data_IF_016715640396
#
_entry.id   IF_016715640396
#
_cell.length_a   1.000
_cell.length_b   1.000
_cell.length_c   1.000
_cell.angle_alpha   90.00
_cell.angle_beta   90.00
_cell.angle_gamma   90.00
#
_symmetry.space_group_name_H-M   'P 1'
#
loop_
_entity.id
_entity.type
_entity.pdbx_description
1 polymer ?
2 non-polymer ?
3 water ?
#
# COMPACT_ATOMS: atom_id res chain seq x y z
N UNK A 3 -10.73 -1.44 -8.53
CA UNK A 3 -9.40 -1.51 -7.84
C UNK A 3 -9.34 -2.74 -6.96
N UNK A 4 -8.33 -3.59 -7.19
CA UNK A 4 -8.10 -4.74 -6.33
C UNK A 4 -7.87 -4.33 -4.88
N UNK A 5 -7.23 -3.20 -4.66
CA UNK A 5 -7.03 -2.73 -3.29
C UNK A 5 -8.32 -2.31 -2.58
N UNK A 6 -9.40 -2.07 -3.32
CA UNK A 6 -10.63 -1.59 -2.71
C UNK A 6 -11.75 -2.65 -2.63
N UNK A 7 -11.40 -3.91 -2.83
CA UNK A 7 -12.41 -4.98 -2.86
C UNK A 7 -13.05 -5.12 -1.50
N UNK A 8 -14.33 -5.49 -1.48
CA UNK A 8 -14.99 -5.86 -0.23
C UNK A 8 -14.40 -7.14 0.26
N UNK A 9 -14.69 -7.50 1.51
CA UNK A 9 -14.03 -8.63 2.15
C UNK A 9 -14.34 -9.97 1.48
N UNK A 10 -15.57 -10.11 1.00
CA UNK A 10 -15.94 -11.36 0.36
C UNK A 10 -15.38 -11.41 -1.04
N UNK A 11 -15.48 -10.32 -1.76
CA UNK A 11 -14.79 -10.19 -3.04
C UNK A 11 -13.30 -10.56 -2.92
N UNK A 12 -12.65 -10.08 -1.88
CA UNK A 12 -11.23 -10.37 -1.68
C UNK A 12 -11.02 -11.86 -1.37
N UNK A 13 -11.83 -12.43 -0.48
CA UNK A 13 -11.76 -13.86 -0.15
C UNK A 13 -11.88 -14.76 -1.38
N UNK A 14 -12.80 -14.40 -2.27
CA UNK A 14 -12.91 -15.09 -3.51
C UNK A 14 -11.64 -14.93 -4.33
N UNK A 15 -11.18 -13.69 -4.51
CA UNK A 15 -10.03 -13.47 -5.38
C UNK A 15 -8.82 -14.19 -4.83
N UNK A 16 -8.69 -14.26 -3.51
CA UNK A 16 -7.64 -14.99 -2.89
C UNK A 16 -7.63 -16.44 -3.31
N UNK A 17 -8.83 -17.02 -3.41
CA UNK A 17 -8.90 -18.44 -3.67
C UNK A 17 -8.46 -18.70 -5.08
N UNK A 18 -9.01 -17.89 -5.97
CA UNK A 18 -8.70 -17.96 -7.37
C UNK A 18 -7.21 -17.75 -7.65
N UNK A 19 -6.60 -16.77 -7.00
CA UNK A 19 -5.16 -16.55 -7.11
C UNK A 19 -4.33 -17.72 -6.57
N UNK A 20 -4.90 -18.51 -5.68
CA UNK A 20 -4.15 -19.62 -5.07
C UNK A 20 -4.10 -20.87 -5.96
N UNK A 21 -4.89 -20.87 -7.03
CA UNK A 21 -5.13 -22.05 -7.85
C UNK A 21 -4.77 -21.78 -9.28
N UNK A 22 -4.05 -22.72 -9.90
CA UNK A 22 -3.67 -22.56 -11.30
C UNK A 22 -4.84 -22.65 -12.25
N UNK A 23 -5.72 -23.61 -12.03
CA UNK A 23 -6.84 -23.84 -12.93
C UNK A 23 -8.03 -22.99 -12.55
N UNK A 24 -8.82 -22.53 -13.55
CA UNK A 24 -10.08 -21.84 -13.22
C UNK A 24 -10.98 -22.70 -12.34
N UNK A 25 -11.73 -22.07 -11.45
CA UNK A 25 -12.42 -22.76 -10.37
C UNK A 25 -13.94 -22.69 -10.53
N UNK A 26 -14.62 -23.79 -10.18
CA UNK A 26 -16.07 -23.78 -10.23
C UNK A 26 -16.61 -22.97 -9.06
N UNK A 27 -17.88 -22.59 -9.14
CA UNK A 27 -18.54 -21.96 -8.02
C UNK A 27 -18.45 -22.90 -6.80
N UNK A 28 -18.66 -24.21 -7.00
CA UNK A 28 -18.53 -25.16 -5.88
C UNK A 28 -17.13 -25.13 -5.23
N UNK A 29 -16.11 -25.09 -6.05
CA UNK A 29 -14.74 -25.04 -5.54
C UNK A 29 -14.49 -23.77 -4.72
N UNK A 30 -14.97 -22.63 -5.20
CA UNK A 30 -14.86 -21.37 -4.47
C UNK A 30 -15.61 -21.50 -3.12
N UNK A 31 -16.84 -22.01 -3.17
CA UNK A 31 -17.69 -22.18 -2.00
C UNK A 31 -17.07 -23.12 -0.99
N UNK A 32 -16.54 -24.24 -1.45
CA UNK A 32 -15.86 -25.14 -0.53
C UNK A 32 -14.67 -24.47 0.14
N UNK A 33 -13.86 -23.75 -0.62
CA UNK A 33 -12.70 -23.04 -0.08
C UNK A 33 -13.07 -21.98 0.95
N UNK A 34 -14.13 -21.23 0.71
CA UNK A 34 -14.53 -20.20 1.65
C UNK A 34 -15.17 -20.78 2.91
N UNK A 35 -15.57 -22.05 2.86
CA UNK A 35 -16.37 -22.64 3.91
C UNK A 35 -15.54 -22.93 5.15
N UNK A 36 -14.22 -22.94 4.98
CA UNK A 36 -13.34 -23.09 6.13
C UNK A 36 -13.58 -21.95 7.09
N UNK A 37 -13.73 -20.72 6.59
CA UNK A 37 -13.82 -19.56 7.48
C UNK A 37 -15.18 -18.88 7.56
N UNK A 38 -16.12 -19.26 6.69
CA UNK A 38 -17.45 -18.69 6.73
C UNK A 38 -18.52 -19.73 6.42
N UNK A 39 -19.75 -19.48 6.87
CA UNK A 39 -20.90 -20.27 6.44
C UNK A 39 -21.75 -19.43 5.49
N UNK A 40 -21.60 -19.65 4.19
CA UNK A 40 -22.26 -18.84 3.18
C UNK A 40 -23.14 -19.74 2.37
N UNK A 41 -24.21 -19.17 1.80
CA UNK A 41 -25.03 -19.87 0.85
C UNK A 41 -24.27 -20.00 -0.49
N UNK A 42 -24.54 -21.12 -1.15
CA UNK A 42 -23.99 -21.35 -2.47
C UNK A 42 -24.31 -20.18 -3.37
N UNK A 43 -25.56 -19.75 -3.37
CA UNK A 43 -25.98 -18.58 -4.16
C UNK A 43 -25.23 -17.31 -3.82
N UNK A 44 -24.79 -17.14 -2.57
CA UNK A 44 -24.02 -15.93 -2.23
C UNK A 44 -22.70 -15.90 -2.96
N UNK A 45 -22.01 -17.03 -2.99
CA UNK A 45 -20.72 -17.18 -3.70
C UNK A 45 -20.92 -17.00 -5.19
N UNK A 46 -21.94 -17.65 -5.73
CA UNK A 46 -22.22 -17.58 -7.15
C UNK A 46 -22.47 -16.13 -7.53
N UNK A 47 -23.26 -15.45 -6.71
CA UNK A 47 -23.58 -14.04 -6.93
C UNK A 47 -22.36 -13.13 -6.84
N UNK A 48 -21.47 -13.34 -5.88
CA UNK A 48 -20.25 -12.53 -5.83
C UNK A 48 -19.34 -12.77 -7.06
N UNK A 49 -19.23 -14.03 -7.50
CA UNK A 49 -18.53 -14.31 -8.77
C UNK A 49 -19.14 -13.58 -9.94
N UNK A 50 -20.47 -13.57 -10.02
CA UNK A 50 -21.15 -12.80 -11.06
C UNK A 50 -20.84 -11.29 -11.02
N UNK A 51 -20.91 -10.72 -9.84
CA UNK A 51 -20.55 -9.31 -9.66
C UNK A 51 -19.09 -9.04 -9.97
N UNK A 52 -18.18 -9.94 -9.61
CA UNK A 52 -16.76 -9.79 -9.95
C UNK A 52 -16.61 -9.83 -11.45
N UNK A 53 -17.38 -10.67 -12.11
CA UNK A 53 -17.30 -10.77 -13.55
C UNK A 53 -17.75 -9.47 -14.20
N UNK A 54 -18.80 -8.84 -13.68
CA UNK A 54 -19.29 -7.59 -14.27
C UNK A 54 -18.26 -6.46 -14.10
N UNK A 55 -17.51 -6.52 -13.02
CA UNK A 55 -16.37 -5.66 -12.76
C UNK A 55 -15.12 -6.00 -13.60
N UNK A 56 -15.18 -7.03 -14.43
CA UNK A 56 -14.02 -7.49 -15.16
C UNK A 56 -12.85 -7.95 -14.34
N UNK A 57 -13.12 -8.48 -13.16
CA UNK A 57 -12.06 -9.02 -12.30
C UNK A 57 -11.91 -10.54 -12.40
N UNK A 58 -12.96 -11.21 -12.91
CA UNK A 58 -12.92 -12.61 -13.23
C UNK A 58 -13.57 -12.82 -14.59
N UNK A 59 -13.28 -13.94 -15.22
CA UNK A 59 -13.86 -14.29 -16.48
C UNK A 59 -14.50 -15.66 -16.31
N UNK A 60 -15.73 -15.79 -16.74
CA UNK A 60 -16.35 -17.11 -16.75
C UNK A 60 -15.93 -17.89 -18.00
N UNK A 61 -15.48 -19.10 -17.76
CA UNK A 61 -14.99 -19.99 -18.78
C UNK A 61 -15.92 -21.18 -18.88
N UNK A 62 -16.30 -21.47 -20.11
CA UNK A 62 -17.27 -22.50 -20.41
C UNK A 62 -16.57 -23.61 -21.16
N UNK A 66 -19.03 -27.90 -17.30
CA UNK A 66 -18.30 -27.17 -16.25
C UNK A 66 -18.25 -25.65 -16.50
N UNK A 67 -18.74 -24.85 -15.56
CA UNK A 67 -18.61 -23.37 -15.62
C UNK A 67 -17.55 -23.03 -14.61
N UNK A 68 -16.50 -22.34 -15.04
CA UNK A 68 -15.42 -22.04 -14.13
C UNK A 68 -15.04 -20.56 -14.25
N UNK A 69 -14.29 -20.09 -13.28
CA UNK A 69 -13.89 -18.71 -13.14
C UNK A 69 -12.38 -18.63 -12.96
N UNK A 70 -11.79 -17.71 -13.72
CA UNK A 70 -10.38 -17.39 -13.75
C UNK A 70 -10.23 -15.90 -13.46
N UNK A 71 -9.23 -15.56 -12.64
CA UNK A 71 -8.97 -14.15 -12.36
C UNK A 71 -8.40 -13.41 -13.58
N UNK A 72 -8.97 -12.25 -13.89
CA UNK A 72 -8.50 -11.46 -15.02
C UNK A 72 -7.15 -10.76 -14.77
N UNK A 73 -6.95 -10.38 -13.50
CA UNK A 73 -5.72 -9.73 -13.01
C UNK A 73 -5.17 -10.61 -11.92
N UNK A 74 -3.87 -10.83 -11.95
CA UNK A 74 -3.17 -11.64 -10.97
C UNK A 74 -2.88 -10.91 -9.66
N UNK A 75 -2.51 -11.65 -8.65
CA UNK A 75 -2.17 -11.03 -7.38
C UNK A 75 -1.00 -10.03 -7.48
N UNK A 76 -0.14 -10.14 -8.48
CA UNK A 76 0.91 -9.12 -8.69
C UNK A 76 0.30 -7.72 -8.96
N UNK A 77 -0.87 -7.66 -9.61
CA UNK A 77 -1.59 -6.41 -9.76
C UNK A 77 -2.19 -5.84 -8.48
N UNK A 78 -2.52 -6.70 -7.51
CA UNK A 78 -2.86 -6.25 -6.18
C UNK A 78 -1.64 -5.56 -5.53
N UNK A 79 -0.48 -6.24 -5.58
CA UNK A 79 0.76 -5.68 -5.03
C UNK A 79 1.08 -4.36 -5.71
N UNK A 80 0.99 -4.29 -7.03
CA UNK A 80 1.23 -3.02 -7.72
C UNK A 80 0.27 -1.92 -7.22
N UNK A 81 -0.98 -2.30 -6.94
CA UNK A 81 -2.00 -1.38 -6.45
C UNK A 81 -1.70 -0.87 -5.07
N UNK A 82 -1.23 -1.77 -4.22
CA UNK A 82 -0.80 -1.42 -2.90
C UNK A 82 0.38 -0.43 -2.96
N UNK A 83 1.20 -0.55 -4.00
CA UNK A 83 2.35 0.37 -4.14
C UNK A 83 1.88 1.73 -4.58
N UNK A 84 0.94 1.72 -5.52
CA UNK A 84 0.31 2.92 -6.03
C UNK A 84 -0.37 3.69 -4.89
N UNK A 85 -1.06 2.96 -4.02
CA UNK A 85 -1.79 3.54 -2.89
C UNK A 85 -0.82 4.15 -1.91
N UNK A 86 0.28 3.45 -1.65
CA UNK A 86 1.36 3.94 -0.80
C UNK A 86 1.98 5.25 -1.26
N UNK A 87 2.34 5.29 -2.54
CA UNK A 87 2.85 6.51 -3.19
C UNK A 87 1.86 7.67 -3.11
N UNK A 88 0.57 7.31 -3.12
CA UNK A 88 -0.51 8.27 -3.02
C UNK A 88 -0.63 8.91 -1.64
N UNK A 89 0.03 8.34 -0.64
CA UNK A 89 0.13 8.95 0.70
C UNK A 89 1.00 10.21 0.73
N UNK A 90 1.92 10.36 -0.22
CA UNK A 90 2.70 11.60 -0.38
C UNK A 90 1.80 12.84 -0.54
N UNK A 91 2.14 13.90 0.18
CA UNK A 91 1.25 15.09 0.30
C UNK A 91 1.31 16.01 -0.92
N UNK A 92 2.32 15.84 -1.77
CA UNK A 92 2.49 16.64 -2.99
C UNK A 92 3.54 16.02 -3.91
N UNK A 93 3.73 16.60 -5.10
CA UNK A 93 4.66 16.04 -6.09
C UNK A 93 6.11 16.03 -5.62
N UNK A 94 6.51 17.04 -4.85
CA UNK A 94 7.89 17.08 -4.36
C UNK A 94 8.17 15.86 -3.51
N UNK A 95 7.30 15.64 -2.52
CA UNK A 95 7.36 14.48 -1.64
C UNK A 95 7.20 13.15 -2.42
N UNK A 96 6.29 13.15 -3.41
CA UNK A 96 6.13 12.01 -4.30
C UNK A 96 7.49 11.62 -4.96
N UNK A 97 8.21 12.61 -5.47
CA UNK A 97 9.49 12.30 -6.12
C UNK A 97 10.61 11.92 -5.16
N UNK A 98 10.65 12.56 -4.00
CA UNK A 98 11.66 12.22 -3.00
C UNK A 98 11.44 10.80 -2.44
N UNK A 99 10.18 10.41 -2.27
CA UNK A 99 9.85 9.07 -1.78
C UNK A 99 10.29 7.96 -2.75
N UNK A 100 10.08 8.18 -4.03
CA UNK A 100 10.56 7.24 -5.06
C UNK A 100 12.08 7.05 -5.05
N UNK A 101 12.83 8.15 -4.86
CA UNK A 101 14.28 8.08 -4.73
C UNK A 101 14.67 7.23 -3.54
N UNK A 102 14.09 7.57 -2.39
CA UNK A 102 14.31 6.78 -1.18
C UNK A 102 13.96 5.31 -1.39
N UNK A 103 12.85 5.06 -2.08
CA UNK A 103 12.43 3.71 -2.39
C UNK A 103 13.56 2.94 -3.12
N UNK A 104 14.06 3.54 -4.18
CA UNK A 104 15.14 2.94 -4.97
C UNK A 104 16.36 2.70 -4.09
N UNK A 105 16.65 3.65 -3.17
CA UNK A 105 17.74 3.52 -2.20
C UNK A 105 17.52 2.40 -1.18
N UNK A 106 16.26 2.10 -0.89
CA UNK A 106 15.89 1.12 0.14
C UNK A 106 15.83 -0.33 -0.39
N UNK A 107 15.46 -0.50 -1.66
CA UNK A 107 15.22 -1.84 -2.19
C UNK A 107 16.52 -2.66 -2.26
N UNK A 108 16.36 -3.98 -2.35
CA UNK A 108 17.49 -4.88 -2.59
C UNK A 108 17.98 -4.74 -4.02
N UNK A 109 19.16 -5.32 -4.30
CA UNK A 109 19.77 -5.24 -5.64
C UNK A 109 18.94 -6.00 -6.67
N UNK A 110 18.45 -7.18 -6.28
CA UNK A 110 17.55 -7.98 -7.12
C UNK A 110 16.26 -7.24 -7.50
N UNK A 111 15.77 -6.42 -6.59
CA UNK A 111 14.56 -5.62 -6.80
C UNK A 111 14.85 -4.41 -7.68
N UNK A 112 15.98 -3.77 -7.42
CA UNK A 112 16.46 -2.67 -8.26
C UNK A 112 16.58 -3.13 -9.71
N UNK A 113 17.06 -4.36 -9.90
CA UNK A 113 17.30 -4.94 -11.22
C UNK A 113 15.98 -5.28 -11.85
N UNK A 114 15.04 -5.74 -11.01
CA UNK A 114 13.67 -5.97 -11.45
C UNK A 114 13.02 -4.66 -11.89
N UNK A 115 13.31 -3.60 -11.11
CA UNK A 115 12.79 -2.28 -11.40
C UNK A 115 13.34 -1.76 -12.72
N UNK A 116 14.64 -1.93 -12.90
CA UNK A 116 15.32 -1.59 -14.16
C UNK A 116 14.67 -2.31 -15.35
N UNK A 117 14.41 -3.62 -15.20
CA UNK A 117 13.72 -4.39 -16.24
C UNK A 117 12.31 -3.83 -16.49
N UNK A 118 11.58 -3.49 -15.42
CA UNK A 118 10.23 -2.97 -15.59
C UNK A 118 10.20 -1.65 -16.37
N UNK A 119 11.16 -0.77 -16.07
CA UNK A 119 11.27 0.51 -16.73
C UNK A 119 11.77 0.39 -18.18
N UNK A 120 12.54 -0.66 -18.49
CA UNK A 120 12.95 -0.92 -19.87
C UNK A 120 11.75 -1.32 -20.71
N UNK A 121 10.92 -2.18 -20.16
CA UNK A 121 9.69 -2.64 -20.83
C UNK A 121 8.78 -1.47 -21.09
N UNK A 122 8.58 -0.64 -20.06
CA UNK A 122 7.81 0.59 -20.18
C UNK A 122 8.38 1.42 -21.31
N UNK A 123 9.71 1.53 -21.29
CA UNK A 123 10.45 2.23 -22.33
C UNK A 123 10.14 1.69 -23.71
N UNK A 124 10.15 0.37 -23.88
CA UNK A 124 9.87 -0.23 -25.20
C UNK A 124 8.43 0.04 -25.64
N UNK B 3 0.52 -3.72 10.46
CA UNK B 3 1.32 -2.58 9.89
C UNK B 3 0.40 -1.46 9.36
N UNK B 4 0.68 -0.22 9.75
CA UNK B 4 0.01 0.95 9.17
C UNK B 4 0.17 0.90 7.66
N UNK B 5 -0.88 1.25 6.93
CA UNK B 5 -0.79 1.46 5.48
C UNK B 5 -1.18 2.90 5.04
N UNK B 6 -1.89 3.61 5.91
CA UNK B 6 -2.27 4.99 5.65
C UNK B 6 -2.43 5.71 7.00
N UNK B 7 -2.35 7.03 7.01
CA UNK B 7 -2.58 7.81 8.22
C UNK B 7 -3.97 8.35 8.19
N UNK B 8 -4.66 8.35 9.32
CA UNK B 8 -5.94 9.08 9.39
C UNK B 8 -5.71 10.59 9.39
N UNK B 9 -6.76 11.40 9.22
CA UNK B 9 -6.57 12.85 9.13
C UNK B 9 -5.99 13.52 10.35
N UNK B 10 -6.36 13.06 11.53
CA UNK B 10 -5.72 13.55 12.75
C UNK B 10 -4.29 13.05 12.99
N UNK B 11 -4.03 11.77 12.66
CA UNK B 11 -2.66 11.25 12.73
C UNK B 11 -1.80 12.06 11.77
N UNK B 12 -2.32 12.35 10.59
CA UNK B 12 -1.56 13.13 9.65
C UNK B 12 -1.29 14.60 10.08
N UNK B 13 -2.30 15.24 10.66
CA UNK B 13 -2.17 16.59 11.24
C UNK B 13 -1.05 16.62 12.23
N UNK B 14 -1.08 15.62 13.08
CA UNK B 14 -0.04 15.39 14.04
C UNK B 14 1.42 15.21 13.52
N UNK B 15 1.64 14.23 12.67
CA UNK B 15 2.94 13.98 12.06
C UNK B 15 3.38 15.22 11.22
N UNK B 16 2.41 15.92 10.64
CA UNK B 16 2.72 17.14 9.88
C UNK B 16 3.36 18.23 10.76
N UNK B 17 2.86 18.38 11.97
CA UNK B 17 3.48 19.30 12.93
C UNK B 17 4.87 18.81 13.27
N UNK B 18 4.98 17.54 13.64
CA UNK B 18 6.23 16.93 14.04
C UNK B 18 7.30 16.99 12.97
N UNK B 19 6.88 16.85 11.72
CA UNK B 19 7.80 16.92 10.60
C UNK B 19 8.23 18.36 10.29
N UNK B 20 7.51 19.33 10.84
CA UNK B 20 7.81 20.74 10.63
C UNK B 20 8.74 21.30 11.71
N UNK B 21 9.12 20.49 12.69
CA UNK B 21 9.96 20.95 13.77
C UNK B 21 11.15 20.04 13.95
N UNK B 22 12.31 20.62 14.21
CA UNK B 22 13.50 19.83 14.45
C UNK B 22 13.49 19.25 15.85
N UNK B 23 12.91 19.95 16.81
CA UNK B 23 12.93 19.48 18.20
C UNK B 23 11.72 18.57 18.41
N UNK B 24 11.88 17.51 19.24
CA UNK B 24 10.72 16.74 19.68
C UNK B 24 9.71 17.69 20.36
N UNK B 25 8.44 17.36 20.28
CA UNK B 25 7.39 18.28 20.71
C UNK B 25 6.55 17.71 21.85
N UNK B 26 6.19 18.56 22.80
CA UNK B 26 5.29 18.18 23.88
C UNK B 26 3.86 18.03 23.37
N UNK B 27 3.02 17.34 24.14
CA UNK B 27 1.60 17.25 23.80
C UNK B 27 1.04 18.68 23.65
N UNK B 28 1.38 19.54 24.59
CA UNK B 28 0.90 20.93 24.55
C UNK B 28 1.27 21.61 23.23
N UNK B 29 2.50 21.43 22.76
CA UNK B 29 2.94 21.99 21.47
C UNK B 29 2.18 21.46 20.26
N UNK B 30 1.88 20.17 20.25
CA UNK B 30 1.14 19.56 19.17
C UNK B 30 -0.29 20.10 19.21
N UNK B 31 -0.88 20.12 20.40
CA UNK B 31 -2.24 20.65 20.59
C UNK B 31 -2.36 22.09 20.08
N UNK B 32 -1.41 22.93 20.46
CA UNK B 32 -1.38 24.31 19.98
C UNK B 32 -1.29 24.37 18.44
N UNK B 33 -0.45 23.54 17.83
CA UNK B 33 -0.39 23.50 16.37
C UNK B 33 -1.72 23.06 15.77
N UNK B 34 -2.33 22.01 16.32
CA UNK B 34 -3.58 21.51 15.77
C UNK B 34 -4.77 22.45 15.98
N UNK B 35 -4.67 23.32 16.98
CA UNK B 35 -5.71 24.32 17.27
C UNK B 35 -5.93 25.34 16.17
N UNK B 36 -5.00 25.38 15.22
CA UNK B 36 -5.14 26.23 14.06
C UNK B 36 -6.39 25.91 13.26
N UNK B 37 -6.78 24.64 13.22
CA UNK B 37 -7.94 24.19 12.45
C UNK B 37 -8.98 23.40 13.27
N UNK B 38 -8.56 22.82 14.38
CA UNK B 38 -9.45 21.97 15.16
C UNK B 38 -9.52 22.36 16.62
N UNK B 39 -10.68 22.11 17.23
CA UNK B 39 -10.84 22.24 18.66
C UNK B 39 -10.88 20.86 19.24
N UNK B 40 -9.79 20.43 19.85
CA UNK B 40 -9.69 19.09 20.37
C UNK B 40 -9.36 19.17 21.84
N UNK B 41 -9.75 18.13 22.58
CA UNK B 41 -9.32 17.92 23.95
C UNK B 41 -7.82 17.59 24.00
N UNK B 42 -7.14 18.08 25.03
CA UNK B 42 -5.75 17.74 25.24
C UNK B 42 -5.54 16.21 25.28
N UNK B 43 -6.48 15.52 25.92
CA UNK B 43 -6.37 14.07 26.05
C UNK B 43 -6.52 13.37 24.68
N UNK B 44 -7.22 13.99 23.72
CA UNK B 44 -7.37 13.43 22.39
C UNK B 44 -6.05 13.50 21.63
N UNK B 45 -5.39 14.66 21.73
CA UNK B 45 -4.06 14.82 21.15
C UNK B 45 -3.05 13.87 21.83
N UNK B 46 -3.07 13.83 23.13
CA UNK B 46 -2.25 12.85 23.87
C UNK B 46 -2.49 11.42 23.36
N UNK B 47 -3.75 11.04 23.27
CA UNK B 47 -4.11 9.67 22.91
C UNK B 47 -3.65 9.34 21.50
N UNK B 48 -3.73 10.30 20.60
CA UNK B 48 -3.32 10.05 19.23
C UNK B 48 -1.79 9.91 19.06
N UNK B 49 -1.06 10.75 19.76
CA UNK B 49 0.39 10.53 20.00
C UNK B 49 0.76 9.15 20.49
N UNK B 50 0.15 8.70 21.60
CA UNK B 50 0.34 7.36 22.08
C UNK B 50 0.04 6.20 21.07
N UNK B 51 -1.04 6.33 20.31
CA UNK B 51 -1.36 5.37 19.24
C UNK B 51 -0.31 5.40 18.11
N UNK B 52 0.09 6.60 17.70
CA UNK B 52 1.18 6.74 16.75
C UNK B 52 2.49 6.14 17.30
N UNK B 53 2.78 6.24 18.61
CA UNK B 53 3.93 5.57 19.19
C UNK B 53 3.77 4.06 19.10
N UNK B 54 2.53 3.55 19.21
CA UNK B 54 2.35 2.07 19.26
C UNK B 54 2.53 1.58 17.83
N UNK B 55 2.29 2.45 16.88
CA UNK B 55 2.52 2.16 15.47
C UNK B 55 3.96 2.45 14.99
N UNK B 56 4.85 2.71 15.96
CA UNK B 56 6.24 3.10 15.72
C UNK B 56 6.45 4.23 14.76
N UNK B 57 5.52 5.18 14.73
CA UNK B 57 5.67 6.35 13.89
C UNK B 57 6.24 7.52 14.70
N UNK B 58 6.15 7.44 16.03
CA UNK B 58 6.85 8.39 16.91
C UNK B 58 7.40 7.70 18.03
N UNK B 59 8.36 8.38 18.67
CA UNK B 59 9.00 7.90 19.86
C UNK B 59 8.69 8.93 20.95
N UNK B 60 8.43 8.42 22.14
CA UNK B 60 8.17 9.27 23.25
C UNK B 60 9.51 9.42 23.96
N UNK B 61 9.93 10.68 24.11
CA UNK B 61 11.25 11.09 24.67
C UNK B 61 11.00 11.70 26.05
N UNK B 62 11.92 11.46 26.99
CA UNK B 62 11.76 11.88 28.40
C UNK B 62 13.08 12.47 28.87
N UNK B 66 8.51 16.00 31.57
CA UNK B 66 8.30 16.77 30.33
C UNK B 66 8.39 15.92 29.06
N UNK B 67 7.28 15.28 28.67
CA UNK B 67 7.34 14.30 27.59
C UNK B 67 7.28 14.97 26.24
N UNK B 68 8.14 14.52 25.33
CA UNK B 68 8.16 15.04 23.97
C UNK B 68 8.08 13.90 22.99
N UNK B 69 7.69 14.21 21.76
CA UNK B 69 7.54 13.20 20.75
C UNK B 69 8.30 13.56 19.49
N UNK B 70 9.00 12.57 18.92
CA UNK B 70 9.84 12.75 17.73
C UNK B 70 9.31 11.84 16.62
N UNK B 71 9.29 12.31 15.37
CA UNK B 71 8.86 11.39 14.33
C UNK B 71 9.98 10.34 14.10
N UNK B 72 9.60 9.06 13.99
CA UNK B 72 10.55 8.00 13.73
C UNK B 72 11.08 8.05 12.26
N UNK B 73 10.19 8.36 11.32
CA UNK B 73 10.54 8.53 9.94
C UNK B 73 10.10 9.94 9.49
N UNK B 74 10.87 10.52 8.59
CA UNK B 74 10.48 11.71 7.92
C UNK B 74 9.36 11.46 6.95
N UNK B 75 8.83 12.56 6.44
CA UNK B 75 7.69 12.59 5.54
C UNK B 75 7.90 11.70 4.33
N UNK B 76 9.03 11.91 3.67
CA UNK B 76 9.35 11.18 2.46
C UNK B 76 9.72 9.76 2.78
N UNK B 77 10.56 9.53 3.80
CA UNK B 77 10.96 8.15 4.11
C UNK B 77 9.74 7.27 4.57
N UNK B 78 8.74 7.85 5.21
CA UNK B 78 7.55 7.12 5.55
C UNK B 78 6.88 6.56 4.29
N UNK B 79 6.77 7.39 3.25
CA UNK B 79 6.12 6.95 2.04
C UNK B 79 6.94 5.83 1.40
N UNK B 80 8.24 6.03 1.32
CA UNK B 80 9.12 5.02 0.81
C UNK B 80 8.96 3.72 1.57
N UNK B 81 8.87 3.77 2.89
CA UNK B 81 8.71 2.58 3.70
C UNK B 81 7.40 1.84 3.46
N UNK B 82 6.32 2.60 3.23
CA UNK B 82 5.04 2.02 2.89
C UNK B 82 5.11 1.29 1.55
N UNK B 83 5.84 1.85 0.58
CA UNK B 83 6.04 1.17 -0.71
C UNK B 83 6.80 -0.12 -0.57
N UNK B 84 7.84 -0.12 0.25
CA UNK B 84 8.60 -1.32 0.57
C UNK B 84 7.69 -2.38 1.24
N UNK B 85 6.87 -1.93 2.18
CA UNK B 85 5.95 -2.80 2.89
C UNK B 85 5.00 -3.44 1.88
N UNK B 86 4.57 -2.64 0.90
CA UNK B 86 3.67 -3.09 -0.17
C UNK B 86 4.31 -4.12 -1.09
N UNK B 87 5.55 -3.88 -1.51
CA UNK B 87 6.26 -4.84 -2.34
C UNK B 87 6.50 -6.15 -1.60
N UNK B 88 6.68 -6.05 -0.28
CA UNK B 88 6.88 -7.19 0.60
C UNK B 88 5.68 -8.15 0.63
N UNK B 89 4.52 -7.68 0.16
CA UNK B 89 3.32 -8.52 0.06
C UNK B 89 3.38 -9.57 -1.06
N UNK B 90 4.17 -9.29 -2.09
CA UNK B 90 4.34 -10.23 -3.21
C UNK B 90 4.87 -11.58 -2.72
N UNK B 91 4.37 -12.66 -3.33
CA UNK B 91 4.61 -14.02 -2.81
C UNK B 91 6.00 -14.55 -3.13
N UNK B 92 6.57 -14.10 -4.25
CA UNK B 92 7.87 -14.59 -4.72
C UNK B 92 8.53 -13.61 -5.70
N UNK B 93 9.76 -13.91 -6.13
CA UNK B 93 10.48 -12.98 -7.00
C UNK B 93 9.78 -12.78 -8.36
N UNK B 94 9.10 -13.82 -8.85
CA UNK B 94 8.31 -13.72 -10.08
C UNK B 94 7.19 -12.71 -9.99
N UNK B 95 6.43 -12.74 -8.89
CA UNK B 95 5.35 -11.75 -8.71
C UNK B 95 5.88 -10.36 -8.30
N UNK B 96 6.98 -10.30 -7.53
CA UNK B 96 7.66 -9.01 -7.31
C UNK B 96 7.99 -8.36 -8.65
N UNK B 97 8.56 -9.15 -9.55
CA UNK B 97 8.94 -8.65 -10.87
C UNK B 97 7.73 -8.11 -11.62
N UNK B 98 6.66 -8.93 -11.70
CA UNK B 98 5.44 -8.54 -12.44
C UNK B 98 4.75 -7.34 -11.79
N UNK B 99 4.77 -7.30 -10.45
CA UNK B 99 4.24 -6.17 -9.70
C UNK B 99 4.91 -4.89 -10.07
N UNK B 100 6.24 -4.94 -10.11
CA UNK B 100 7.05 -3.77 -10.49
C UNK B 100 6.77 -3.31 -11.93
N UNK B 101 6.56 -4.25 -12.85
CA UNK B 101 6.19 -3.93 -14.23
C UNK B 101 4.89 -3.15 -14.28
N UNK B 102 3.89 -3.62 -13.54
CA UNK B 102 2.59 -2.97 -13.51
C UNK B 102 2.65 -1.66 -12.75
N UNK B 103 3.49 -1.64 -11.71
CA UNK B 103 3.65 -0.42 -10.93
C UNK B 103 4.14 0.74 -11.81
N UNK B 104 5.22 0.53 -12.57
CA UNK B 104 5.78 1.61 -13.39
C UNK B 104 4.85 2.02 -14.53
N UNK B 105 3.97 1.12 -14.94
CA UNK B 105 2.89 1.46 -15.90
C UNK B 105 1.87 2.46 -15.33
N UNK B 106 1.75 2.48 -14.00
CA UNK B 106 0.73 3.26 -13.32
C UNK B 106 1.22 4.57 -12.70
N UNK B 107 2.53 4.78 -12.62
CA UNK B 107 3.05 6.07 -12.18
C UNK B 107 3.16 6.97 -13.39
N UNK B 108 3.43 8.25 -13.17
CA UNK B 108 3.65 9.19 -14.27
C UNK B 108 5.04 9.06 -14.86
N UNK B 109 5.25 9.75 -15.98
CA UNK B 109 6.58 9.83 -16.60
C UNK B 109 7.62 10.44 -15.65
N UNK B 110 7.33 11.63 -15.13
CA UNK B 110 8.19 12.27 -14.12
C UNK B 110 8.60 11.28 -13.04
N UNK B 111 7.62 10.51 -12.58
CA UNK B 111 7.83 9.46 -11.59
C UNK B 111 8.70 8.33 -12.12
N UNK B 112 8.38 7.88 -13.33
CA UNK B 112 9.17 6.82 -13.98
C UNK B 112 10.62 7.28 -14.16
N UNK B 113 10.80 8.54 -14.53
CA UNK B 113 12.13 9.09 -14.73
C UNK B 113 12.87 9.32 -13.40
N UNK B 114 12.16 9.82 -12.40
CA UNK B 114 12.72 9.91 -11.06
C UNK B 114 13.31 8.55 -10.67
N UNK B 115 12.55 7.49 -10.92
CA UNK B 115 13.04 6.13 -10.69
C UNK B 115 14.29 5.84 -11.53
N UNK B 116 14.22 6.14 -12.83
CA UNK B 116 15.35 5.91 -13.74
C UNK B 116 16.61 6.66 -13.27
N UNK B 117 16.45 7.92 -12.93
CA UNK B 117 17.57 8.75 -12.45
C UNK B 117 18.20 8.18 -11.19
N UNK B 118 17.35 7.81 -10.23
CA UNK B 118 17.80 7.25 -8.96
C UNK B 118 18.55 5.93 -9.15
N UNK B 119 18.03 5.07 -10.03
CA UNK B 119 18.65 3.78 -10.30
C UNK B 119 20.04 3.95 -10.93
N UNK B 120 20.16 4.89 -11.85
CA UNK B 120 21.43 5.17 -12.52
C UNK B 120 22.47 5.75 -11.57
N UNK B 121 22.02 6.61 -10.65
CA UNK B 121 22.90 7.11 -9.59
C UNK B 121 23.26 6.00 -8.61
N UNK B 122 22.31 5.11 -8.36
CA UNK B 122 22.48 4.06 -7.35
C UNK B 122 23.74 3.26 -7.63
N UNK B 123 23.83 2.76 -8.86
CA UNK B 123 24.99 2.03 -9.32
C UNK B 123 26.21 2.95 -9.49
N UNK B 124 26.20 3.76 -10.56
CA UNK B 124 27.36 4.53 -10.98
C UNK B 124 27.62 5.73 -10.07
X LIG C 1 -24.82 -16.14 2.80
X LIG D 1 -11.61 15.91 21.02
X LIG E 1 1.95 -11.92 -5.21
#
# INVERSE_FOLDING_TARGET
>A
XAKLTRLGDLERAVMDHLWSRTEPQTVRQVHEALSARRDLAYTTVMAVLQRLAKKNLVLQIRDDRAHRYAPVHGRDELVAGLMVDALAQAEDSGSRQAALVHFVERVGADEADALRRALAELEAGHGNRPPAGAATET
>B
XAKLTRLGDLERAVMDHLWSRTEPQTVRQVHEALSARRDLAYTTVMAVLQRLAKKNLVLQIRDDRAHRYAPVHGRDELVAGLMVDALAQAEDSGSRQAALVHFVERVGADEADALRRALAELEAGHGNRPPAGAATET
>C hetero
1 CL CL
>D hetero
1 CL CL
>E hetero
1 CL CL
#
